data_IF_349895920561
#
_entry.id   IF_349895920561
#
_cell.length_a   1.000
_cell.length_b   1.000
_cell.length_c   1.000
_cell.angle_alpha   90.00
_cell.angle_beta   90.00
_cell.angle_gamma   90.00
#
_symmetry.space_group_name_H-M   'P 1'
#
loop_
_entity.id
_entity.type
_entity.pdbx_description
1 polymer ?
#
# COMPACT_ATOMS: atom_id res chain seq x y z
N UNK A 1 -16.41 38.34 -16.10
CA UNK A 1 -15.71 37.92 -15.99
C UNK A 1 -14.97 36.75 -15.90
N UNK A 2 -14.19 36.53 -17.57
CA UNK A 2 -13.37 34.86 -17.59
C UNK A 2 -13.33 34.23 -16.62
N UNK A 3 -13.89 33.26 -16.16
CA UNK A 3 -13.11 32.28 -14.83
C UNK A 3 -12.06 31.28 -15.58
N UNK A 4 -10.95 32.74 -15.20
CA UNK A 4 -9.40 32.03 -15.13
C UNK A 4 -9.37 30.03 -14.95
N UNK A 5 -8.91 29.85 -15.66
CA UNK A 5 -9.07 28.13 -15.55
C UNK A 5 -8.03 27.98 -14.40
N UNK A 6 -8.33 27.12 -12.79
CA UNK A 6 -7.94 26.51 -11.65
C UNK A 6 -6.78 26.24 -12.41
N UNK A 7 -5.21 26.11 -11.71
CA UNK A 7 -4.15 25.85 -12.38
C UNK A 7 -3.74 24.64 -10.77
N UNK A 8 -4.44 24.16 -9.90
CA UNK A 8 -4.27 23.34 -8.87
C UNK A 8 -4.72 22.45 -9.26
N UNK A 9 -3.44 21.12 -9.01
CA UNK A 9 -3.22 19.70 -9.33
C UNK A 9 -4.14 18.78 -7.89
N UNK A 10 -5.24 18.02 -8.33
CA UNK A 10 -5.51 17.04 -7.89
C UNK A 10 -4.92 15.76 -7.60
N UNK A 11 -4.01 15.10 -6.58
CA UNK A 11 -3.71 13.39 -7.05
C UNK A 11 -4.16 12.58 -5.89
N UNK A 12 -4.66 11.94 -6.73
CA UNK A 12 -5.34 11.01 -5.51
C UNK A 12 -4.63 9.51 -5.38
N UNK A 13 -3.94 9.40 -4.03
CA UNK A 13 -3.05 7.90 -3.51
C UNK A 13 -1.47 8.90 -3.54
N UNK A 14 -1.23 8.43 -2.30
CA UNK A 14 0.44 8.93 -1.71
C UNK A 14 0.96 7.96 -2.25
N UNK A 15 0.92 6.97 -2.54
CA UNK A 15 2.05 5.75 -2.98
C UNK A 15 3.41 6.25 -3.92
N UNK A 16 4.40 5.68 -4.60
CA UNK A 16 5.74 6.64 -4.98
C UNK A 16 4.72 7.07 -6.03
N UNK A 17 3.80 6.87 -7.05
CA UNK A 17 3.52 6.93 -8.30
C UNK A 17 2.91 8.72 -7.99
N UNK A 18 2.05 8.74 -7.03
CA UNK A 18 1.47 10.32 -6.26
C UNK A 18 1.85 10.93 -5.93
N UNK A 19 3.29 10.51 -5.18
CA UNK A 19 4.43 11.46 -4.88
C UNK A 19 5.20 11.66 -5.61
N UNK A 20 5.53 10.85 -6.12
CA UNK A 20 6.52 11.60 -7.75
C UNK A 20 5.19 12.65 -8.53
N UNK A 21 4.32 12.20 -8.77
CA UNK A 21 3.60 13.25 -10.03
C UNK A 21 3.01 14.49 -8.66
N UNK A 22 2.97 14.46 -7.57
CA UNK A 22 2.96 15.66 -6.72
C UNK A 22 3.83 16.62 -6.78
N UNK A 23 5.48 15.78 -6.53
CA UNK A 23 6.60 16.91 -6.73
C UNK A 23 6.58 17.29 -7.89
N UNK A 24 6.90 16.39 -9.15
CA UNK A 24 6.75 16.99 -10.36
C UNK A 24 5.73 18.52 -10.72
N UNK A 25 5.03 18.17 -10.08
CA UNK A 25 4.09 19.61 -10.23
C UNK A 25 4.43 20.63 -9.34
N UNK A 26 4.42 20.39 -8.05
CA UNK A 26 4.51 21.14 -7.19
C UNK A 26 6.22 21.86 -7.20
N UNK A 27 7.09 20.97 -7.83
CA UNK A 27 8.75 21.98 -8.36
C UNK A 27 8.21 22.59 -9.09
N UNK A 28 7.65 22.31 -9.91
CA UNK A 28 7.31 23.61 -11.13
C UNK A 28 6.85 24.81 -10.93
N UNK A 29 5.99 25.09 -9.96
CA UNK A 29 5.38 25.93 -9.40
C UNK A 29 4.11 26.13 -9.21
N UNK A 30 3.42 24.76 -9.53
CA UNK A 30 2.12 24.56 -9.34
C UNK A 30 1.45 24.41 -7.89
N UNK A 31 0.06 24.53 -7.10
CA UNK A 31 -0.65 23.96 -6.18
C UNK A 31 -0.80 22.31 -6.26
N UNK A 32 -0.32 22.13 -5.78
CA UNK A 32 -0.98 20.63 -5.23
C UNK A 32 -1.88 20.12 -4.11
N UNK A 33 -3.05 19.26 -4.17
CA UNK A 33 -3.39 18.84 -3.71
C UNK A 33 -3.68 17.13 -3.27
N UNK A 34 -3.12 16.46 -2.58
CA UNK A 34 -2.50 15.31 -2.37
C UNK A 34 -3.45 14.59 -1.62
N UNK A 35 -4.03 14.27 -1.75
CA UNK A 35 -5.41 12.54 -0.66
C UNK A 35 -4.95 11.52 -0.75
N UNK A 36 -4.28 10.70 0.88
CA UNK A 36 -4.36 9.46 0.79
C UNK A 36 -5.21 9.04 1.80
N UNK A 37 -5.56 8.17 1.48
CA UNK A 37 -6.62 7.32 2.61
C UNK A 37 -6.07 6.85 3.74
N UNK A 38 -4.80 6.06 3.78
CA UNK A 38 -4.26 6.02 5.03
C UNK A 38 -3.51 7.27 6.11
N UNK A 39 -3.14 6.89 6.94
CA UNK A 39 -2.51 8.29 8.05
C UNK A 39 -1.06 8.47 7.14
N UNK A 40 -0.78 7.87 6.91
CA UNK A 40 1.12 8.30 6.63
C UNK A 40 0.89 7.84 5.23
N UNK A 41 1.51 8.53 3.82
CA UNK A 41 1.76 8.68 2.69
C UNK A 41 3.26 7.19 2.34
N UNK A 42 3.38 6.65 1.39
CA UNK A 42 4.26 5.93 0.89
C UNK A 42 3.50 5.09 0.04
N UNK A 43 2.56 4.27 0.32
CA UNK A 43 2.19 3.21 -0.08
C UNK A 43 2.89 2.00 0.03
N UNK A 44 2.47 0.94 -0.80
CA UNK A 44 3.32 -0.47 -0.64
C UNK A 44 4.64 0.02 -0.95
N UNK A 45 5.31 0.89 -0.88
CA UNK A 45 6.97 0.69 -0.91
C UNK A 45 7.17 0.93 0.45
N UNK A 46 6.51 1.57 1.03
CA UNK A 46 6.84 1.55 2.68
C UNK A 46 6.26 0.61 3.72
N UNK A 47 6.38 -0.73 2.83
CA UNK A 47 6.23 -2.31 2.97
C UNK A 47 7.63 -3.31 2.92
N UNK A 48 8.15 -2.30 1.93
CA UNK A 48 8.89 -3.25 1.61
C UNK A 48 10.70 -2.85 2.32
N UNK A 49 11.48 -4.30 2.62
CA UNK A 49 12.72 -4.33 2.86
C UNK A 49 13.40 -3.33 1.87
N UNK A 50 14.07 -4.14 0.55
CA UNK A 50 14.79 -3.34 -0.41
C UNK A 50 13.91 -3.39 -1.50
N UNK A 51 14.89 -2.89 -2.40
CA UNK A 51 14.34 -2.41 -4.30
C UNK A 51 15.35 -3.36 -4.84
N UNK A 52 14.76 -4.26 -5.78
CA UNK A 52 15.37 -4.96 -7.11
C UNK A 52 15.61 -4.02 -7.96
N UNK A 53 16.73 -4.52 -8.92
CA UNK A 53 17.60 -5.13 -9.15
C UNK A 53 18.97 -4.49 -7.81
N UNK A 54 18.76 -3.65 -7.32
CA UNK A 54 19.22 -3.09 -6.84
C UNK A 54 20.18 -3.34 -5.09
N UNK A 55 18.97 -4.02 -4.57
CA UNK A 55 19.34 -4.45 -3.51
C UNK A 55 19.14 -3.15 -2.73
N UNK A 56 19.04 -1.54 -3.40
CA UNK A 56 18.57 -0.69 -1.93
C UNK A 56 17.56 -0.68 -1.01
N UNK A 57 17.89 -0.31 0.36
CA UNK A 57 16.40 -0.18 1.14
C UNK A 57 15.17 1.21 0.84
N UNK A 58 14.42 0.49 0.57
CA UNK A 58 13.22 1.14 0.06
C UNK A 58 13.01 2.22 0.63
N UNK A 59 13.12 2.28 2.55
CA UNK A 59 12.69 3.61 3.13
C UNK A 59 13.71 4.46 2.98
N UNK A 60 15.70 4.19 2.48
CA UNK A 60 16.15 5.18 2.25
C UNK A 60 15.59 6.01 0.79
N UNK A 61 15.07 5.47 0.05
CA UNK A 61 14.64 6.32 -1.01
C UNK A 61 13.31 6.91 -1.23
N UNK A 62 12.70 6.24 -0.03
CA UNK A 62 11.29 6.96 -0.13
C UNK A 62 11.45 8.09 0.96
N UNK A 63 11.75 7.65 2.09
CA UNK A 63 12.14 9.12 3.27
C UNK A 63 12.18 10.20 2.93
N UNK A 64 13.08 10.60 1.83
CA UNK A 64 13.33 11.91 1.48
C UNK A 64 12.33 12.68 0.70
N UNK A 65 11.55 12.36 -0.01
CA UNK A 65 10.98 11.88 -1.01
C UNK A 65 9.43 12.20 -0.35
N UNK A 66 9.01 11.62 0.64
CA UNK A 66 8.07 11.58 1.49
C UNK A 66 8.03 12.86 2.58
N UNK A 67 9.39 12.83 3.06
CA UNK A 67 9.43 14.10 3.68
C UNK A 67 9.48 15.62 2.75
N UNK A 68 10.05 15.60 1.51
CA UNK A 68 9.82 16.37 1.06
C UNK A 68 7.95 16.86 0.81
N UNK A 69 7.59 15.93 0.42
CA UNK A 69 6.36 16.14 0.09
C UNK A 69 5.77 16.47 1.57
N UNK A 70 5.77 16.75 2.54
CA UNK A 70 5.16 16.90 4.24
C UNK A 70 5.64 18.01 4.59
N UNK A 71 6.83 18.77 3.48
CA UNK A 71 7.03 20.20 3.85
C UNK A 71 7.42 21.26 2.60
N UNK A 72 6.32 20.70 1.50
CA UNK A 72 6.50 21.23 0.45
C UNK A 72 5.46 22.46 0.48
N UNK A 73 5.71 23.89 0.31
CA UNK A 73 4.79 25.11 0.39
C UNK A 73 3.62 24.96 -1.01
N UNK A 74 4.18 24.37 -2.12
CA UNK A 74 2.91 24.50 -3.06
C UNK A 74 2.22 22.56 -2.66
N UNK A 75 2.35 22.52 -1.55
CA UNK A 75 1.76 20.87 -1.76
C UNK A 75 0.94 20.82 -0.68
N UNK A 76 -0.57 20.40 -0.62
CA UNK A 76 -1.53 20.36 0.30
C UNK A 76 -1.82 19.13 0.77
N UNK A 77 -1.22 18.35 1.72
CA UNK A 77 -1.62 16.93 2.23
C UNK A 77 -2.37 16.70 3.11
N UNK A 78 -3.13 15.66 1.98
CA UNK A 78 -4.79 15.36 3.57
C UNK A 78 -4.77 13.94 3.50
N UNK A 79 -3.87 13.06 4.80
CA UNK A 79 -3.90 11.92 4.68
C UNK A 79 -5.05 11.31 5.92
N UNK A 80 -5.31 10.38 5.65
CA UNK A 80 -6.34 9.95 6.51
C UNK A 80 -7.84 10.07 5.86
N UNK A 81 -7.79 9.96 5.07
CA UNK A 81 -8.68 11.06 3.93
C UNK A 81 -9.22 10.54 2.82
N UNK A 82 -10.77 10.08 2.67
CA UNK A 82 -11.16 9.61 0.99
C UNK A 82 -11.87 10.31 0.52
N UNK A 83 -12.05 10.63 -0.88
CA UNK A 83 -12.55 11.30 -1.87
C UNK A 83 -14.38 10.76 -1.56
N UNK A 84 -15.14 11.93 -1.08
CA UNK A 84 -16.45 11.73 -1.21
C UNK A 84 -17.34 12.50 -2.41
N UNK A 85 -16.93 13.45 -3.06
CA UNK A 85 -17.69 13.23 -4.50
C UNK A 85 -16.99 14.40 -5.31
N UNK A 86 -16.83 14.35 -6.65
CA UNK A 86 -16.06 14.99 -7.73
C UNK A 86 -17.50 15.61 -8.41
N UNK A 87 -17.57 17.10 -8.77
CA UNK A 87 -18.41 17.57 -9.67
C UNK A 87 -17.34 18.55 -11.00
N UNK A 88 -17.78 18.39 -12.47
CA UNK A 88 -17.13 19.03 -13.17
C UNK A 88 -18.06 20.34 -12.68
N UNK A 89 -17.87 21.40 -13.24
CA UNK A 89 -17.96 22.96 -13.36
C UNK A 89 -17.92 23.41 -14.85
N UNK A 90 -18.51 24.47 -14.53
CA UNK A 90 -19.34 25.19 -16.20
C UNK A 90 -17.53 25.59 -16.65
N UNK A 91 -17.12 25.81 -15.71
CA UNK A 91 -15.57 26.80 -15.92
C UNK A 91 -14.72 25.64 -16.29
N UNK A 92 -14.90 24.04 -16.82
CA UNK A 92 -13.96 23.26 -16.70
C UNK A 92 -13.30 23.04 -15.67
N UNK A 93 -13.19 23.55 -14.67
CA UNK A 93 -12.99 22.67 -13.37
C UNK A 93 -13.25 21.80 -12.49
N UNK A 94 -12.78 20.99 -11.25
CA UNK A 94 -13.67 19.85 -11.05
C UNK A 94 -13.58 20.62 -8.89
N UNK A 95 -15.02 20.88 -8.59
CA UNK A 95 -14.89 21.20 -7.25
C UNK A 95 -15.47 19.74 -6.48
N UNK A 96 -13.99 19.20 -5.48
CA UNK A 96 -14.13 18.38 -4.72
C UNK A 96 -14.16 17.95 -3.45
N UNK A 97 -14.64 16.96 -2.68
CA UNK A 97 -15.25 17.30 -1.73
C UNK A 97 -14.28 15.87 -0.99
N UNK A 98 -13.14 16.33 -0.41
CA UNK A 98 -12.64 15.33 0.93
C UNK A 98 -12.85 15.20 2.02
N UNK A 99 -13.22 14.17 2.34
CA UNK A 99 -14.25 13.71 3.79
C UNK A 99 -11.79 13.30 4.87
N UNK A 100 -11.86 14.23 5.15
CA UNK A 100 -10.93 13.61 6.57
C UNK A 100 -11.84 13.03 7.65
N UNK A 101 -11.24 11.70 7.69
CA UNK A 101 -11.76 10.80 9.03
C UNK A 101 -11.03 11.51 10.46
N UNK A 102 -12.24 11.41 11.33
CA UNK A 102 -11.64 11.89 12.48
C UNK A 102 -10.94 10.40 13.28
N UNK A 103 -9.24 11.33 13.41
CA UNK A 103 -8.30 10.62 14.01
C UNK A 103 -8.60 10.53 15.22
N UNK A 104 -9.46 10.83 16.39
CA UNK A 104 -9.14 10.96 17.71
C UNK A 104 -8.02 11.63 17.99
N UNK A 105 -7.07 12.01 17.66
CA UNK A 105 -5.79 12.98 17.70
C UNK A 105 -6.01 14.01 17.38
N UNK A 106 -5.64 15.48 17.92
CA UNK A 106 -5.60 16.91 17.17
C UNK A 106 -4.17 16.68 16.83
N UNK A 107 -3.75 16.63 15.91
CA UNK A 107 -2.78 16.93 14.88
C UNK A 107 -1.78 17.94 14.79
N UNK A 108 -2.35 19.03 15.35
CA UNK A 108 -1.93 20.50 15.58
C UNK A 108 -1.44 20.46 17.05
N UNK A 109 -1.90 20.04 18.03
CA UNK A 109 -1.00 20.04 19.37
C UNK A 109 -0.51 18.53 19.73
N UNK A 110 -0.25 17.91 18.35
CA UNK A 110 0.33 16.35 18.59
C UNK A 110 1.81 16.50 17.78
N UNK A 111 3.28 16.40 19.25
CA UNK A 111 4.07 16.47 18.72
C UNK A 111 5.15 15.29 18.23
N UNK A 112 4.11 14.06 18.00
CA UNK A 112 4.73 12.97 17.66
C UNK A 112 5.31 12.21 18.53
N UNK A 113 5.39 12.01 19.85
CA UNK A 113 6.08 11.60 20.97
C UNK A 113 6.21 9.92 20.92
N UNK A 114 5.12 9.71 20.61
CA UNK A 114 4.48 7.86 21.04
C UNK A 114 4.49 7.31 22.37
N UNK A 115 4.30 8.48 23.48
CA UNK A 115 3.62 7.84 24.48
C UNK A 115 2.32 7.36 24.27
N UNK A 116 1.49 8.06 24.08
CA UNK A 116 0.28 7.34 24.07
C UNK A 116 0.07 5.61 23.34
N UNK A 117 1.11 5.67 22.34
CA UNK A 117 1.41 4.37 21.72
C UNK A 117 1.91 3.17 22.34
N UNK A 118 2.98 3.73 22.83
CA UNK A 118 3.64 3.03 23.88
C UNK A 118 2.20 2.19 25.13
N UNK A 119 1.90 3.43 25.75
CA UNK A 119 1.17 3.33 26.94
C UNK A 119 -0.39 2.51 26.72
N UNK A 120 -0.90 2.33 25.10
CA UNK A 120 -1.92 1.48 25.16
C UNK A 120 -1.79 -0.03 25.39
N UNK A 121 -2.79 -0.42 26.41
CA UNK A 121 -2.47 -1.96 26.27
C UNK A 121 -2.72 -2.89 25.75
N UNK A 122 -3.91 -2.25 24.72
CA UNK A 122 -4.33 -3.09 23.50
C UNK A 122 -3.60 -3.25 22.19
N UNK A 123 -3.68 -4.66 22.17
CA UNK A 123 -2.69 -4.67 20.55
C UNK A 123 -4.20 -5.47 19.65
N UNK A 124 -3.88 -4.94 18.07
CA UNK A 124 -4.55 -5.90 17.10
C UNK A 124 -3.96 -5.81 15.88
N UNK A 125 -4.72 -6.72 15.30
CA UNK A 125 -3.87 -7.53 14.04
C UNK A 125 -3.31 -6.29 13.29
N UNK A 126 -2.55 -6.31 12.88
CA UNK A 126 -1.93 -4.89 11.98
C UNK A 126 -1.72 -5.42 10.13
N UNK A 127 -2.66 -4.86 9.48
CA UNK A 127 -3.07 -4.75 8.24
C UNK A 127 -1.44 -4.32 7.39
N UNK A 128 -1.22 -3.47 7.89
CA UNK A 128 -0.04 -2.99 7.53
C UNK A 128 1.16 -3.90 7.27
N UNK A 129 1.54 -4.64 8.44
CA UNK A 129 2.14 -5.93 8.52
C UNK A 129 1.86 -7.34 7.81
N UNK A 130 0.30 -6.97 7.07
CA UNK A 130 -0.12 -8.05 6.40
C UNK A 130 -0.11 -9.43 7.51
N UNK A 131 -1.00 -8.59 8.49
CA UNK A 131 -1.36 -9.60 9.90
C UNK A 131 -0.16 -10.83 10.37
N UNK A 132 1.10 -10.61 10.04
CA UNK A 132 1.89 -11.18 10.99
C UNK A 132 2.12 -10.79 11.83
N UNK A 133 2.25 -9.49 12.35
CA UNK A 133 2.28 -9.14 13.87
C UNK A 133 1.09 -8.10 14.08
N UNK A 134 1.15 -7.85 15.20
CA UNK A 134 0.37 -7.08 16.09
C UNK A 134 0.67 -5.23 15.44
N UNK A 135 -0.21 -4.58 16.14
CA UNK A 135 -0.09 -2.77 16.27
C UNK A 135 -0.92 -2.55 17.66
N UNK A 136 -0.94 -1.72 17.74
CA UNK A 136 -1.32 -1.03 19.08
C UNK A 136 -2.87 -0.76 18.34
N UNK A 137 -4.02 -0.54 19.49
CA UNK A 137 -4.80 0.22 18.76
C UNK A 137 -5.08 2.29 18.78
N UNK A 138 -4.23 2.58 19.51
CA UNK A 138 -3.62 4.31 18.69
C UNK A 138 -2.22 3.77 18.35
N UNK A 139 -1.81 4.23 16.46
CA UNK A 139 -0.79 4.24 15.79
C UNK A 139 -0.41 4.89 15.45
N UNK A 140 0.96 4.60 14.52
CA UNK A 140 1.64 4.76 13.27
C UNK A 140 1.73 4.13 12.44
N UNK A 141 1.71 3.94 11.22
CA UNK A 141 1.73 3.06 10.44
C UNK A 141 3.29 2.18 10.27
N UNK A 142 4.08 3.62 10.59
CA UNK A 142 5.61 2.94 10.43
C UNK A 142 6.38 3.95 11.00
N UNK A 143 7.75 3.71 11.96
CA UNK A 143 8.71 4.57 12.62
C UNK A 143 8.82 5.86 11.29
N UNK A 144 8.86 5.81 10.11
CA UNK A 144 9.14 7.14 8.90
C UNK A 144 7.90 7.26 8.42
N UNK A 145 6.58 7.40 9.16
CA UNK A 145 5.72 7.65 8.82
C UNK A 145 5.70 9.19 8.54
N UNK A 146 5.12 9.82 7.46
CA UNK A 146 4.79 10.96 6.75
C UNK A 146 3.12 11.15 6.73
N UNK A 147 2.47 12.52 7.74
CA UNK A 147 2.79 13.13 8.85
C UNK A 147 3.23 11.82 9.67
N UNK A 148 4.01 12.04 10.87
CA UNK A 148 4.39 11.50 12.05
C UNK A 148 2.88 11.46 12.96
N UNK A 149 1.83 11.41 12.68
CA UNK A 149 0.47 11.55 13.74
C UNK A 149 -0.30 10.09 13.88
N UNK A 150 0.05 9.84 14.80
CA UNK A 150 -1.04 8.86 15.46
C UNK A 150 -2.37 9.00 14.35
N UNK A 151 -3.06 7.90 15.11
CA UNK A 151 -4.77 7.65 14.52
C UNK A 151 -4.77 6.31 15.85
N UNK A 152 -6.62 6.75 16.07
CA UNK A 152 -7.04 5.87 17.43
C UNK A 152 -7.85 5.03 16.11
N UNK A 153 -7.95 3.84 16.22
CA UNK A 153 -8.78 2.63 15.55
C UNK A 153 -10.33 2.47 16.47
N UNK A 154 -10.63 3.13 16.12
CA UNK A 154 -11.97 3.54 16.50
C UNK A 154 -13.21 2.16 16.98
N UNK A 155 -13.22 1.88 15.96
CA UNK A 155 -13.91 0.07 16.37
C UNK A 155 -13.01 -0.81 16.95
N UNK A 156 -11.66 -0.51 17.48
CA UNK A 156 -10.91 -0.99 18.35
C UNK A 156 -10.85 -0.62 19.56
N UNK A 157 -11.17 0.94 19.91
CA UNK A 157 -10.79 1.25 20.79
C UNK A 157 -11.61 1.17 22.24
N UNK A 158 -11.40 0.62 23.41
CA UNK A 158 -11.97 0.06 24.47
C UNK A 158 -12.89 1.57 25.10
N UNK A 159 -12.50 2.54 24.75
CA UNK A 159 -12.51 4.07 25.39
C UNK A 159 -14.12 4.64 24.35
N UNK A 160 -13.69 4.45 23.12
CA UNK A 160 -14.70 4.83 22.18
C UNK A 160 -15.87 3.97 22.64
N UNK A 161 -15.63 2.43 21.98
CA UNK A 161 -16.77 1.71 22.51
C UNK A 161 -17.68 1.55 23.61
N UNK A 162 -16.92 2.08 24.56
CA UNK A 162 -17.84 2.06 25.55
C UNK A 162 -18.61 3.25 25.90
N UNK A 163 -17.99 4.10 25.07
CA UNK A 163 -18.73 5.68 25.03
C UNK A 163 -19.67 5.88 24.56
N UNK A 164 -19.73 4.82 23.18
CA UNK A 164 -20.59 4.88 21.92
C UNK A 164 -21.84 4.15 22.98
N UNK A 165 -21.66 3.40 23.46
CA UNK A 165 -22.81 2.09 23.81
C UNK A 165 -23.08 2.54 25.29
N UNK A 166 -22.69 3.77 25.86
CA UNK A 166 -23.72 4.17 26.90
C UNK A 166 -24.21 5.31 26.34
N UNK A 167 -23.79 6.27 25.07
CA UNK A 167 -24.38 7.54 24.85
C UNK A 167 -25.66 6.35 23.73
N UNK A 168 -25.56 5.36 23.29
CA UNK A 168 -26.74 4.57 22.49
C UNK A 168 -27.45 3.97 23.38
N UNK A 169 -27.67 4.14 24.97
CA UNK A 169 -28.01 3.42 25.71
C UNK A 169 -28.24 2.07 26.38
N UNK A 170 -26.99 1.33 25.14
CA UNK A 170 -26.56 0.05 25.55
C UNK A 170 -26.06 -0.66 27.27
N UNK A 171 -25.54 0.64 27.26
CA UNK A 171 -24.53 0.27 28.48
C UNK A 171 -25.31 1.21 29.56
N UNK A 172 -25.58 0.91 30.78
CA UNK A 172 -25.46 2.54 32.00
C UNK A 172 -24.66 3.53 31.95
N UNK A 173 -25.43 4.66 32.18
CA UNK A 173 -24.65 5.60 31.98
C UNK A 173 -24.00 6.04 33.47
N UNK A 174 -24.91 5.49 34.61
CA UNK A 174 -24.52 5.18 36.38
C UNK A 174 -24.42 4.00 36.24
N UNK A 175 -23.59 3.77 37.58
CA UNK A 175 -23.76 2.45 38.31
C UNK A 175 -25.05 2.21 39.41
N UNK A 176 -24.81 0.73 40.26
CA UNK A 176 -25.94 0.63 40.80
C UNK A 176 -25.60 1.68 42.07
N UNK A 177 -25.00 2.42 42.67
CA UNK A 177 -25.42 3.69 43.35
C UNK A 177 -25.38 4.71 42.84
N UNK A 178 -25.80 5.16 41.45
CA UNK A 178 -26.29 6.50 41.01
C UNK A 178 -25.00 7.18 40.42
N UNK A 179 -23.94 6.74 40.54
CA UNK A 179 -22.85 7.73 40.27
C UNK A 179 -22.58 7.42 39.03
N UNK A 180 -22.26 8.89 37.94
CA UNK A 180 -21.83 8.53 36.38
C UNK A 180 -20.67 7.08 36.01
N UNK A 181 -21.00 6.17 35.23
CA UNK A 181 -19.95 4.97 35.02
C UNK A 181 -18.77 6.16 33.98
N UNK A 182 -18.27 6.34 33.93
CA UNK A 182 -17.39 6.86 33.22
C UNK A 182 -16.70 5.77 32.03
N UNK A 183 -16.48 6.04 30.43
CA UNK A 183 -15.71 5.30 29.75
C UNK A 183 -14.68 4.07 30.28
N UNK A 184 -14.48 3.19 29.95
CA UNK A 184 -13.56 2.11 29.95
C UNK A 184 -12.21 2.65 29.46
N UNK A 185 -10.95 2.56 30.09
CA UNK A 185 -9.44 3.30 29.74
C UNK A 185 -9.55 4.87 29.92
N UNK A 186 -8.62 4.67 28.59
CA UNK A 186 -8.67 6.29 28.74
C UNK A 186 -6.88 6.75 28.88
N UNK A 187 -6.20 5.93 28.90
CA UNK A 187 -4.53 5.70 29.30
C UNK A 187 -4.17 7.08 28.24
N UNK A 188 -3.93 7.12 27.11
CA UNK A 188 -3.88 7.60 26.08
C UNK A 188 -4.06 9.19 26.59
N UNK A 189 -5.27 9.28 26.63
CA UNK A 189 -4.87 10.54 26.72
C UNK A 189 -5.23 11.55 28.22
N UNK A 190 -4.54 10.48 29.10
CA UNK A 190 -4.28 11.05 30.55
C UNK A 190 -2.93 11.01 30.88
N UNK A 191 -2.12 10.57 29.61
CA UNK A 191 -0.35 10.35 29.60
C UNK A 191 -0.09 11.33 28.35
N UNK A 192 -1.05 11.97 27.71
CA UNK A 192 -0.83 12.83 26.23
C UNK A 192 -0.06 13.99 27.76
N UNK A 193 0.96 14.30 26.82
CA UNK A 193 1.75 15.60 27.34
C UNK A 193 1.33 17.05 27.05
N UNK A 194 0.75 16.65 25.47
CA UNK A 194 -0.22 18.12 25.19
C UNK A 194 -1.45 17.98 24.81
N UNK A 195 -2.01 16.93 25.31
CA UNK A 195 -3.08 17.07 25.53
C UNK A 195 -4.04 16.71 24.42
N UNK A 196 -3.57 16.12 23.46
CA UNK A 196 -4.53 15.95 22.20
C UNK A 196 -5.11 14.96 21.91
N UNK A 197 -5.36 14.36 22.75
CA UNK A 197 -6.35 13.01 22.22
C UNK A 197 -8.06 13.95 22.60
N UNK A 198 -8.70 13.92 21.70
CA UNK A 198 -9.74 14.25 21.44
C UNK A 198 -10.56 13.15 21.05
N UNK A 199 -11.76 13.31 21.98
CA UNK A 199 -13.08 12.16 21.98
C UNK A 199 -13.85 12.55 21.27
N UNK A 200 -14.01 13.67 20.93
CA UNK A 200 -15.38 14.50 20.25
C UNK A 200 -14.88 14.82 18.94
N UNK A 201 -13.72 14.80 17.88
CA UNK A 201 -13.48 14.60 16.79
C UNK A 201 -14.14 13.64 16.07
N UNK A 202 -14.63 14.92 14.57
CA UNK A 202 -15.41 14.29 14.14
C UNK A 202 -14.85 14.30 12.61
N UNK A 203 -15.41 13.43 11.41
CA UNK A 203 -14.70 13.47 10.25
C UNK A 203 -15.30 15.25 9.91
N UNK A 204 -14.48 15.50 8.73
CA UNK A 204 -14.61 16.95 8.33
C UNK A 204 -14.49 16.81 7.14
N UNK A 205 -15.13 17.89 6.53
CA UNK A 205 -15.36 18.15 4.85
C UNK A 205 -14.73 19.22 4.63
N UNK A 206 -13.73 18.61 3.26
CA UNK A 206 -12.55 20.19 3.17
C UNK A 206 -13.44 19.82 1.79
N UNK A 207 -13.78 21.07 0.93
CA UNK A 207 -14.24 21.23 -0.56
C UNK A 207 -12.77 22.11 -0.97
N UNK A 208 -12.21 21.51 -2.28
CA UNK A 208 -11.04 22.52 -2.92
C UNK A 208 -11.41 22.06 -4.42
N UNK A 209 -11.36 23.19 -5.13
CA UNK A 209 -11.51 22.99 -6.56
C UNK A 209 -9.85 23.19 -6.98
N UNK A 210 -10.05 22.81 -8.07
CA UNK A 210 -9.09 22.09 -8.85
C UNK A 210 -9.05 21.78 -10.14
N UNK A 211 -7.73 22.07 -11.46
CA UNK A 211 -8.07 22.43 -12.72
C UNK A 211 -7.63 21.13 -13.23
N UNK A 212 -7.02 19.81 -12.65
CA UNK A 212 -6.19 18.60 -13.14
C UNK A 212 -6.74 17.78 -12.19
N UNK A 213 -6.87 16.04 -12.52
CA UNK A 213 -6.77 15.22 -11.40
C UNK A 213 -6.01 14.26 -11.93
N UNK A 214 -4.82 13.56 -10.98
CA UNK A 214 -4.29 12.42 -11.20
C UNK A 214 -5.00 11.11 -10.02
N UNK A 215 -4.99 10.00 -10.83
CA UNK A 215 -5.69 8.81 -10.14
C UNK A 215 -4.63 8.11 -9.83
N UNK A 216 -4.02 7.93 -8.49
CA UNK A 216 -2.32 7.07 -8.78
C UNK A 216 -2.91 5.74 -7.40
N UNK A 217 -3.79 5.41 -7.44
CA UNK A 217 -4.34 4.68 -6.46
C UNK A 217 -4.05 3.45 -6.02
N UNK A 218 -3.24 2.98 -6.67
CA UNK A 218 -2.19 1.89 -6.46
C UNK A 218 -3.05 0.29 -6.95
N UNK A 219 -2.77 -1.04 -6.62
CA UNK A 219 -3.20 -2.04 -6.46
C UNK A 219 -3.05 -2.79 -5.21
N UNK A 220 -3.56 -3.58 -5.20
CA UNK A 220 -3.79 -5.04 -4.16
C UNK A 220 -3.39 -5.94 -4.23
N UNK A 221 -3.00 -7.15 -3.50
CA UNK A 221 -2.55 -8.26 -3.55
C UNK A 221 -3.98 -9.38 -3.92
N UNK A 222 -3.91 -10.26 -4.38
CA UNK A 222 -4.87 -11.65 -4.35
C UNK A 222 -4.83 -11.90 -3.27
N UNK A 223 -5.71 -12.17 -1.97
CA UNK A 223 -5.63 -12.60 -0.67
C UNK A 223 -5.25 -14.40 -0.36
N UNK A 224 -4.34 -14.64 -0.15
CA UNK A 224 -4.18 -15.83 0.22
C UNK A 224 -4.83 -16.99 0.69
N UNK A 225 -6.49 -16.61 1.07
CA UNK A 225 -7.52 -17.39 0.89
C UNK A 225 -8.24 -17.53 -0.08
N UNK A 226 -7.94 -16.95 -1.33
CA UNK A 226 -8.79 -17.37 -2.57
C UNK A 226 -7.80 -18.42 -3.30
N UNK A 227 -6.07 -18.95 -2.47
CA UNK A 227 -5.52 -19.87 -2.70
C UNK A 227 -6.05 -21.61 -1.84
N UNK A 228 -7.17 -21.89 -1.42
CA UNK A 228 -6.77 -23.10 -0.38
C UNK A 228 -6.17 -24.36 -0.69
N UNK A 229 -5.86 -24.48 -2.01
CA UNK A 229 -4.92 -25.56 -2.25
C UNK A 229 -3.31 -25.43 -2.15
N UNK A 230 -2.91 -24.30 -1.42
CA UNK A 230 -2.15 -23.93 -1.13
C UNK A 230 -1.63 -23.70 0.43
N UNK A 231 -3.14 -24.01 1.04
CA UNK A 231 -3.13 -23.79 2.65
C UNK A 231 -3.39 -22.51 2.93
N UNK A 232 -3.81 -21.31 2.32
CA UNK A 232 -3.76 -19.56 2.35
C UNK A 232 -4.69 -19.65 3.35
N UNK A 233 -4.38 -18.52 4.27
CA UNK A 233 -5.20 -18.53 5.02
C UNK A 233 -5.70 -19.65 6.47
N UNK A 234 -4.87 -20.90 6.25
CA UNK A 234 -5.54 -21.83 7.24
C UNK A 234 -4.14 -21.61 7.62
N UNK A 235 -3.11 -22.63 7.17
CA UNK A 235 -1.54 -22.13 7.33
C UNK A 235 -0.87 -21.04 7.79
N UNK A 236 -0.34 -20.89 9.18
CA UNK A 236 -0.26 -19.55 9.65
C UNK A 236 1.25 -19.40 8.89
N UNK A 237 1.96 -20.52 8.66
CA UNK A 237 3.49 -20.00 8.26
C UNK A 237 3.34 -20.36 5.95
N UNK A 238 2.25 -20.44 5.76
CA UNK A 238 1.75 -19.88 4.69
C UNK A 238 1.90 -18.63 4.44
N UNK A 239 2.31 -17.45 3.56
CA UNK A 239 2.49 -16.35 3.52
C UNK A 239 2.91 -15.30 2.44
N UNK A 240 1.83 -14.53 2.11
CA UNK A 240 2.21 -13.80 0.77
C UNK A 240 3.27 -12.72 0.75
N UNK A 241 4.01 -12.81 -0.49
CA UNK A 241 5.72 -11.79 -0.67
C UNK A 241 5.50 -10.95 -0.20
N UNK A 242 4.45 -9.80 -0.02
CA UNK A 242 4.60 -8.31 0.66
C UNK A 242 4.50 -8.84 2.84
N UNK A 243 4.09 -10.43 2.72
CA UNK A 243 4.15 -10.41 3.92
C UNK A 243 5.79 -10.71 4.99
N UNK A 244 6.31 -11.59 3.89
CA UNK A 244 7.57 -11.61 3.80
C UNK A 244 8.86 -11.06 3.66
N UNK A 245 8.28 -9.62 2.98
CA UNK A 245 8.77 -8.05 2.80
C UNK A 245 8.76 -8.22 4.51
N UNK A 246 7.73 -7.84 5.19
CA UNK A 246 7.48 -7.14 6.56
C UNK A 246 8.40 -8.24 7.49
N UNK A 247 8.67 -9.29 7.25
CA UNK A 247 9.89 -10.24 7.96
C UNK A 247 11.32 -9.99 7.56
N UNK A 248 11.31 -9.17 6.39
CA UNK A 248 12.60 -8.85 6.36
C UNK A 248 13.03 -7.61 6.51
N UNK A 249 12.20 -6.79 6.29
CA UNK A 249 12.40 -5.29 6.73
C UNK A 249 12.86 -4.77 8.11
N UNK A 250 13.39 -4.06 8.55
CA UNK A 250 14.32 -3.88 9.93
C UNK A 250 12.81 -2.88 10.71
N UNK A 251 11.91 -2.25 10.00
CA UNK A 251 11.23 -1.49 10.88
C UNK A 251 9.68 -2.69 11.07
N UNK A 252 9.99 -3.71 10.50
CA UNK A 252 8.51 -4.93 10.59
C UNK A 252 8.35 -5.04 11.85
N UNK A 253 7.55 -6.43 12.15
CA UNK A 253 7.46 -6.63 13.31
C UNK A 253 8.02 -7.63 13.79
N UNK A 254 9.30 -7.89 13.41
CA UNK A 254 10.56 -8.72 14.06
C UNK A 254 11.72 -8.16 13.90
N UNK A 255 12.05 -6.90 13.43
CA UNK A 255 13.19 -6.30 13.24
C UNK A 255 13.91 -6.81 12.33
N UNK A 256 13.32 -6.96 11.26
CA UNK A 256 14.81 -7.72 10.17
C UNK A 256 14.73 -9.28 10.80
N UNK A 257 14.46 -10.07 11.58
CA UNK A 257 14.81 -11.66 11.39
C UNK A 257 13.40 -12.21 10.85
N UNK A 258 13.74 -12.95 9.75
CA UNK A 258 12.89 -13.98 9.48
C UNK A 258 12.25 -15.17 10.24
N UNK A 259 11.36 -15.39 10.67
CA UNK A 259 10.84 -15.90 11.48
C UNK A 259 9.79 -16.91 11.21
N UNK A 260 9.12 -18.03 11.63
CA UNK A 260 8.08 -18.72 11.13
C UNK A 260 6.76 -18.13 12.18
N UNK A 261 5.65 -17.27 11.45
CA UNK A 261 4.72 -16.73 12.13
C UNK A 261 3.50 -17.80 12.96
N UNK A 262 3.98 -18.97 13.13
CA UNK A 262 3.37 -19.79 14.15
C UNK A 262 4.11 -20.01 15.62
N UNK A 263 5.58 -19.96 15.29
CA UNK A 263 6.18 -20.25 16.75
C UNK A 263 7.28 -19.60 16.81
N UNK A 264 7.47 -18.27 15.85
CA UNK A 264 8.86 -17.56 16.14
C UNK A 264 10.06 -18.27 15.84
N UNK A 265 10.16 -19.69 15.59
CA UNK A 265 11.69 -20.34 14.73
C UNK A 265 12.04 -19.79 13.77
N UNK A 266 13.32 -19.79 13.55
CA UNK A 266 14.22 -19.43 12.66
C UNK A 266 13.38 -20.62 11.03
N UNK A 267 13.32 -20.05 9.93
CA UNK A 267 13.09 -21.20 9.18
C UNK A 267 14.42 -21.95 8.18
N UNK A 268 14.32 -22.75 7.90
CA UNK A 268 15.35 -23.73 7.43
C UNK A 268 15.20 -24.19 6.09
N UNK A 269 14.04 -24.15 5.86
CA UNK A 269 13.46 -24.20 4.91
C UNK A 269 12.68 -23.62 3.87
N UNK A 270 12.83 -22.65 3.04
CA UNK A 270 11.84 -22.02 2.32
C UNK A 270 11.74 -21.84 1.16
N UNK A 271 10.17 -22.32 0.72
CA UNK A 271 9.66 -22.52 -0.61
C UNK A 271 9.23 -21.15 -1.10
N UNK A 272 9.69 -20.65 -2.44
CA UNK A 272 8.47 -19.63 -2.55
C UNK A 272 8.08 -20.45 -3.95
N UNK A 273 6.76 -19.90 -4.35
CA UNK A 273 5.42 -20.24 -5.41
C UNK A 273 5.43 -19.44 -6.08
N UNK A 274 5.96 -18.99 -7.31
CA UNK A 274 5.70 -18.30 -8.03
C UNK A 274 4.20 -18.35 -9.00
N UNK A 275 3.49 -17.55 -9.22
CA UNK A 275 2.41 -17.13 -9.92
C UNK A 275 1.63 -17.66 -9.31
N UNK A 276 1.32 -17.82 -7.85
CA UNK A 276 0.34 -18.43 -7.14
C UNK A 276 -0.92 -17.45 -7.37
N UNK A 277 -2.25 -17.66 -8.25
CA UNK A 277 -2.92 -17.10 -8.87
C UNK A 277 -2.80 -16.21 -9.97
N UNK A 278 -1.57 -15.79 -10.15
CA UNK A 278 -1.39 -15.60 -12.15
C UNK A 278 -1.51 -16.49 -12.82
N UNK A 279 -1.67 -15.86 -14.23
CA UNK A 279 -1.74 -16.88 -15.10
C UNK A 279 -2.56 -17.95 -14.43
N UNK A 280 -4.01 -17.40 -14.64
CA UNK A 280 -4.45 -18.85 -13.83
C UNK A 280 -6.32 -18.28 -13.87
N UNK A 281 -6.75 -18.17 -15.19
CA UNK A 281 -8.28 -18.19 -15.60
C UNK A 281 -9.39 -18.58 -14.48
N UNK A 282 -8.84 -19.92 -13.95
CA UNK A 282 -10.05 -20.19 -13.07
C UNK A 282 -9.95 -19.96 -11.78
N UNK A 283 -9.16 -19.96 -11.25
CA UNK A 283 -8.61 -19.60 -9.79
C UNK A 283 -8.40 -18.23 -9.10
N UNK A 284 -7.76 -17.40 -10.09
CA UNK A 284 -6.80 -16.19 -9.98
C UNK A 284 -7.31 -15.40 -11.14
N UNK A 285 -6.34 -15.00 -11.72
CA UNK A 285 -6.07 -13.76 -12.74
C UNK A 285 -5.59 -14.16 -14.13
N UNK A 286 -6.24 -13.75 -15.30
CA UNK A 286 -5.57 -14.53 -16.42
C UNK A 286 -4.11 -14.20 -17.29
N UNK A 287 -3.84 -12.87 -16.13
CA UNK A 287 -2.41 -12.25 -16.77
C UNK A 287 -1.40 -12.28 -15.75
N UNK A 288 -0.38 -11.97 -16.23
CA UNK A 288 1.06 -12.22 -15.38
C UNK A 288 0.97 -11.00 -14.61
N UNK A 289 1.28 -11.05 -13.17
CA UNK A 289 1.57 -9.96 -12.47
C UNK A 289 3.40 -9.25 -12.86
N UNK A 290 4.18 -9.65 -13.41
CA UNK A 290 5.19 -8.92 -14.08
C UNK A 290 6.44 -9.19 -13.17
N UNK A 291 5.48 -8.62 -11.85
CA UNK A 291 6.77 -7.98 -10.48
C UNK A 291 7.38 -9.80 -10.07
N UNK A 292 6.25 -10.54 -10.12
CA UNK A 292 6.89 -11.47 -9.28
C UNK A 292 7.77 -12.09 -9.03
N UNK A 293 8.52 -12.83 -10.29
CA UNK A 293 10.12 -13.18 -10.21
C UNK A 293 10.98 -12.45 -9.72
N UNK A 294 10.71 -11.02 -9.44
CA UNK A 294 12.51 -10.14 -9.44
C UNK A 294 12.22 -9.79 -8.03
N UNK A 295 10.80 -10.12 -7.25
CA UNK A 295 10.83 -9.53 -6.13
C UNK A 295 10.86 -10.99 -4.80
N UNK A 296 10.76 -12.34 -5.61
CA UNK A 296 10.87 -13.39 -5.51
C UNK A 296 12.20 -14.11 -4.93
N UNK A 297 13.25 -13.75 -6.28
CA UNK A 297 14.71 -13.61 -6.43
C UNK A 297 14.97 -12.70 -5.19
N UNK A 298 15.13 -11.33 -5.22
CA UNK A 298 15.55 -10.32 -4.12
C UNK A 298 14.95 -10.88 -2.49
N UNK A 299 13.89 -11.30 -2.39
CA UNK A 299 13.40 -12.16 -1.25
C UNK A 299 14.25 -13.27 -0.83
N UNK A 300 14.84 -14.59 -1.56
CA UNK A 300 15.34 -15.33 -1.76
C UNK A 300 16.81 -15.02 -1.61
N UNK A 301 17.75 -14.49 -1.90
CA UNK A 301 18.83 -13.56 -1.77
C UNK A 301 19.06 -13.00 -0.24
N UNK A 302 18.00 -12.06 -0.32
CA UNK A 302 17.96 -11.88 1.53
C UNK A 302 18.18 -12.63 2.34
N UNK A 303 16.88 -13.57 2.29
CA UNK A 303 16.81 -14.90 3.14
C UNK A 303 18.03 -15.27 3.46
N UNK A 304 18.83 -15.83 2.26
CA UNK A 304 19.97 -16.82 2.41
C UNK A 304 20.95 -15.62 3.41
N UNK A 305 20.88 -14.34 2.65
CA UNK A 305 22.24 -13.65 3.32
C UNK A 305 21.96 -13.60 4.91
N UNK A 306 20.80 -13.43 5.74
CA UNK A 306 20.10 -13.62 6.86
C UNK A 306 20.13 -15.14 7.36
N UNK A 307 20.45 -16.17 7.02
CA UNK A 307 20.32 -17.47 7.22
C UNK A 307 21.11 -18.25 6.40
N UNK A 308 22.23 -17.74 6.08
CA UNK A 308 23.46 -18.66 5.51
C UNK A 308 23.09 -20.27 5.11
N UNK A 309 22.97 -20.95 6.59
CA UNK A 309 22.47 -21.89 6.95
C UNK A 309 20.98 -22.53 5.87
N UNK A 310 20.25 -21.77 5.85
CA UNK A 310 18.70 -22.12 5.10
C UNK A 310 18.89 -22.52 3.49
N UNK A 311 18.19 -22.80 3.19
CA UNK A 311 17.66 -23.41 1.81
C UNK A 311 16.46 -23.07 1.36
N UNK A 312 16.95 -22.33 0.24
CA UNK A 312 15.39 -21.19 -0.61
C UNK A 312 15.50 -21.91 -2.05
N UNK A 313 14.09 -22.77 -1.80
CA UNK A 313 13.72 -23.16 -3.39
C UNK A 313 12.37 -22.30 -3.84
N UNK A 314 12.47 -21.97 -5.09
CA UNK A 314 11.44 -21.13 -6.14
C UNK A 314 11.32 -22.51 -6.92
N UNK A 315 9.45 -22.43 -6.62
CA UNK A 315 9.06 -23.12 -7.95
C UNK A 315 8.24 -21.38 -8.88
N UNK A 316 8.99 -22.27 -10.20
CA UNK A 316 8.14 -20.93 -11.22
C UNK A 316 7.88 -21.93 -12.95
N UNK A 317 7.06 -21.54 -13.66
CA UNK A 317 6.61 -21.97 -15.00
C UNK A 317 8.07 -21.62 -15.76
N UNK A 318 7.89 -20.10 -15.92
CA UNK A 318 9.16 -19.70 -16.59
C UNK A 318 9.77 -18.18 -15.70
N UNK A 319 10.43 -17.34 -16.07
CA UNK A 319 11.14 -16.40 -15.82
C UNK A 319 10.94 -14.99 -16.49
N UNK A 320 10.33 -14.14 -15.93
CA UNK A 320 9.81 -12.88 -16.72
C UNK A 320 10.62 -12.08 -16.00
N UNK A 321 11.81 -11.32 -16.61
CA UNK A 321 12.50 -10.77 -16.10
C UNK A 321 12.87 -9.76 -17.13
N UNK A 322 12.04 -8.92 -17.79
CA UNK A 322 12.31 -7.71 -18.79
C UNK A 322 12.38 -6.58 -18.39
N UNK A 323 13.74 -6.19 -18.43
CA UNK A 323 14.49 -4.97 -18.28
C UNK A 323 15.57 -4.99 -18.18
N UNK A 324 16.88 -3.90 -18.02
CA UNK A 324 18.33 -4.42 -18.21
C UNK A 324 18.32 -4.44 -16.54
N UNK A 325 19.40 -5.38 -17.10
CA UNK A 325 20.36 -5.99 -15.41
C UNK A 325 19.18 -7.04 -14.55
N UNK A 326 17.87 -7.24 -15.23
CA UNK A 326 16.89 -8.31 -14.77
C UNK A 326 16.99 -9.63 -14.59
N UNK A 327 17.54 -10.14 -15.79
CA UNK A 327 17.85 -11.15 -15.94
C UNK A 327 19.04 -11.90 -15.29
N UNK A 328 20.22 -10.87 -14.97
CA UNK A 328 21.21 -11.42 -14.53
C UNK A 328 20.95 -10.99 -12.97
N UNK A 329 20.10 -10.74 -12.68
CA UNK A 329 19.80 -10.20 -10.86
C UNK A 329 19.15 -11.50 -10.49
N UNK A 330 18.16 -12.53 -11.43
CA UNK A 330 17.61 -13.84 -11.60
C UNK A 330 18.80 -14.80 -11.15
N UNK A 331 19.61 -14.68 -12.34
CA UNK A 331 21.14 -15.91 -12.71
C UNK A 331 21.46 -15.53 -11.04
N UNK A 332 22.10 -14.02 -10.47
CA UNK A 332 23.15 -14.11 -9.37
C UNK A 332 21.84 -15.10 -7.67
N UNK A 333 20.72 -15.08 -8.07
CA UNK A 333 19.93 -15.42 -6.96
C UNK A 333 20.29 -16.92 -7.10
N UNK A 334 20.51 -17.66 -8.33
CA UNK A 334 21.18 -18.91 -8.14
C UNK A 334 22.43 -19.44 -8.84
N UNK A 335 23.35 -18.53 -9.03
CA UNK A 335 24.87 -18.85 -9.02
C UNK A 335 25.02 -18.18 -7.89
N UNK A 336 25.31 -17.11 -7.08
CA UNK A 336 25.95 -16.55 -6.21
C UNK A 336 25.53 -17.19 -4.63
N UNK A 337 23.91 -17.22 -4.48
CA UNK A 337 23.31 -17.44 -3.22
C UNK A 337 22.57 -18.38 -3.27
N UNK A 338 23.10 -19.81 -4.64
CA UNK A 338 22.69 -21.03 -4.11
C UNK A 338 20.87 -21.33 -4.25
N UNK A 339 20.24 -20.25 -4.51
CA UNK A 339 19.00 -20.56 -4.67
C UNK A 339 18.60 -21.42 -5.99
N UNK A 340 17.99 -22.48 -4.95
CA UNK A 340 17.15 -23.38 -5.97
C UNK A 340 16.18 -23.35 -7.15
N UNK A 341 16.25 -23.43 -7.77
CA UNK A 341 14.95 -22.91 -9.10
C UNK A 341 14.36 -24.34 -9.87
N UNK A 342 13.24 -24.61 -9.35
CA UNK A 342 12.41 -26.10 -9.85
C UNK A 342 11.32 -25.37 -10.89
N UNK A 343 11.76 -26.12 -12.15
CA UNK A 343 10.59 -25.35 -12.95
C UNK A 343 9.33 -26.48 -12.99
N UNK A 344 8.09 -25.82 -12.29
CA UNK A 344 7.62 -26.41 -12.41
C UNK A 344 5.91 -25.67 -12.04
N UNK A 345 4.78 -26.44 -11.77
CA UNK A 345 3.98 -25.82 -10.69
C UNK A 345 3.34 -26.53 -9.44
N UNK A 346 3.40 -26.02 -7.90
CA UNK A 346 2.52 -26.79 -6.65
C UNK A 346 1.63 -27.07 -7.27
N UNK A 347 1.19 -28.43 -6.59
CA UNK A 347 0.03 -29.02 -6.44
C UNK A 347 -1.03 -28.49 -5.78
N UNK A 348 -0.48 -28.93 -4.37
CA UNK A 348 -1.15 -28.81 -2.64
C UNK A 348 0.12 -28.08 -1.91
N UNK A 349 -0.30 -27.56 -1.22
CA UNK A 349 0.59 -27.55 0.34
C UNK A 349 -0.56 -28.15 1.66
N UNK A 350 0.07 -28.63 2.24
CA UNK A 350 -0.74 -29.00 3.67
C UNK A 350 0.59 -29.60 4.31
N UNK A 351 -0.09 -29.59 5.95
CA UNK A 351 0.59 -29.59 7.24
C UNK A 351 0.52 -31.04 7.08
N UNK A 352 1.99 -31.71 7.91
CA UNK A 352 1.89 -33.10 8.36
C UNK A 352 3.35 -32.86 9.44
N UNK A 353 3.12 -33.46 10.58
CA UNK A 353 3.83 -34.01 11.43
C UNK A 353 4.94 -32.63 12.01
N UNK A 354 3.38 -31.66 11.82
CA UNK A 354 4.49 -29.85 12.48
C UNK A 354 4.80 -29.42 11.06
N UNK A 355 5.53 -29.89 9.93
CA UNK A 355 5.78 -29.13 8.83
C UNK A 355 4.81 -28.97 7.12
N UNK A 356 5.07 -28.12 6.68
CA UNK A 356 4.74 -27.99 5.15
C UNK A 356 5.09 -28.24 4.23
N UNK A 357 4.39 -29.78 4.18
CA UNK A 357 4.65 -30.20 2.52
C UNK A 357 4.07 -29.89 1.48
N UNK A 358 5.12 -29.37 0.46
CA UNK A 358 4.67 -28.81 -0.95
C UNK A 358 4.87 -29.83 -1.83
N UNK A 359 3.79 -30.37 -2.37
CA UNK A 359 3.89 -30.88 -3.57
C UNK A 359 3.71 -30.79 -4.96
N UNK A 360 4.46 -30.89 -6.19
CA UNK A 360 4.69 -30.14 -7.10
C UNK A 360 5.44 -31.16 -7.98
N UNK A 361 5.47 -30.35 -9.45
CA UNK A 361 6.22 -31.60 -9.96
C UNK A 361 7.32 -30.62 -10.93
N UNK A 362 9.15 -31.12 -11.28
CA UNK A 362 9.67 -30.93 -11.75
C UNK A 362 9.69 -31.30 -13.40
N UNK A 363 9.54 -29.85 -14.22
CA UNK A 363 8.68 -30.27 -15.54
C UNK A 363 10.40 -30.41 -16.61
N UNK A 364 11.55 -30.17 -15.85
CA UNK A 364 12.71 -30.85 -16.89
C UNK A 364 13.35 -31.88 -16.24
N UNK A 365 12.65 -32.89 -15.04
CA UNK A 365 13.18 -34.08 -14.82
C UNK A 365 12.20 -34.77 -15.24
N UNK A 366 10.76 -34.51 -15.30
CA UNK A 366 10.13 -35.07 -15.63
C UNK A 366 9.51 -36.09 -13.92
N UNK A 367 9.64 -35.21 -12.84
CA UNK A 367 9.57 -35.77 -11.72
C UNK A 367 8.50 -35.14 -10.62
N UNK A 368 7.94 -36.18 -10.43
CA UNK A 368 7.18 -35.24 -9.09
C UNK A 368 8.45 -34.97 -7.87
N UNK A 369 7.92 -34.08 -7.38
CA UNK A 369 8.51 -33.71 -6.29
C UNK A 369 7.66 -32.86 -5.34
N UNK A 370 8.40 -33.49 -3.92
CA UNK A 370 7.73 -33.03 -2.24
C UNK A 370 8.65 -32.51 -1.86
N UNK A 371 8.71 -31.42 -0.99
CA UNK A 371 9.72 -30.56 -0.62
C UNK A 371 8.63 -30.48 1.25
N UNK A 372 9.66 -30.61 2.08
CA UNK A 372 9.22 -30.12 3.70
C UNK A 372 9.63 -28.83 4.19
N UNK A 373 8.77 -28.14 4.07
CA UNK A 373 9.47 -26.85 4.20
C UNK A 373 8.47 -26.14 5.46
N UNK A 374 9.79 -25.15 6.37
CA UNK A 374 9.27 -24.80 7.47
C UNK A 374 8.65 -23.41 7.10
N UNK A 375 8.26 -22.14 6.08
CA UNK A 375 7.80 -21.38 5.75
C UNK A 375 7.84 -21.72 4.18
N UNK A 376 6.48 -21.43 3.64
CA UNK A 376 5.98 -21.05 2.19
C UNK A 376 6.06 -19.23 2.28
N UNK A 377 6.15 -19.39 0.80
CA UNK A 377 5.77 -17.71 0.20
C UNK A 377 4.93 -17.94 -0.84
N UNK A 378 4.16 -17.41 -1.12
CA UNK A 378 2.85 -17.30 -2.35
C UNK A 378 3.68 -16.16 -3.06
N UNK A 379 3.43 -15.72 -4.07
CA UNK A 379 3.82 -14.83 -4.87
C UNK A 379 2.20 -14.65 -5.38
N UNK A 380 1.71 -14.22 -4.97
CA UNK A 380 0.41 -13.80 -5.38
C UNK A 380 -0.14 -12.67 -6.34
N UNK A 381 -1.14 -13.35 -6.96
CA UNK A 381 -1.51 -12.15 -8.07
C UNK A 381 -1.51 -10.69 -7.47
N UNK A 382 -0.87 -9.71 -8.78
CA UNK A 382 -1.27 -8.21 -8.33
C UNK A 382 -2.78 -8.49 -9.07
N UNK A 383 -3.75 -7.16 -8.30
CA UNK A 383 -4.86 -7.27 -8.83
C UNK A 383 -5.13 -5.88 -8.78
N UNK A 384 -5.89 -5.40 -9.58
CA UNK A 384 -7.11 -3.99 -9.05
C UNK A 384 -7.41 -3.70 -7.83
N UNK A 385 -7.05 -2.40 -6.77
CA UNK A 385 -7.52 -2.28 -5.76
C UNK A 385 -9.37 -2.39 -5.63
N UNK A 386 -9.84 -2.98 -4.52
CA UNK A 386 -11.60 -3.32 -4.78
C UNK A 386 -12.35 -1.62 -4.72
N UNK A 387 -11.54 -0.56 -4.26
CA UNK A 387 -11.83 0.57 -4.42
C UNK A 387 -12.18 0.84 -5.48
N UNK A 388 -11.46 0.52 -6.93
CA UNK A 388 -10.58 0.90 -8.43
C UNK A 388 -12.65 1.00 -9.02
N UNK A 389 -12.81 0.59 -8.94
CA UNK A 389 -14.82 0.36 -9.58
C UNK A 389 -15.12 1.76 -9.24
N UNK A 390 -15.53 2.05 -7.80
CA UNK A 390 -16.33 3.05 -7.26
C UNK A 390 -15.62 4.80 -7.21
N UNK A 391 -13.97 4.33 -7.35
CA UNK A 391 -13.32 5.05 -7.53
C UNK A 391 -13.51 6.10 -9.05
N UNK A 392 -13.56 4.73 -9.86
CA UNK A 392 -13.64 5.07 -11.60
C UNK A 392 -15.10 5.69 -11.74
N UNK A 393 -15.98 5.08 -10.92
CA UNK A 393 -17.16 5.40 -11.49
C UNK A 393 -17.41 7.09 -10.77
N UNK A 394 -16.59 7.34 -9.43
CA UNK A 394 -16.55 9.06 -8.92
C UNK A 394 -15.83 9.85 -10.42
N UNK A 395 -15.26 9.56 -10.58
CA UNK A 395 -14.29 10.46 -11.86
C UNK A 395 -14.78 10.17 -13.02
N UNK A 396 -15.47 9.68 -13.37
CA UNK A 396 -16.50 9.12 -14.79
C UNK A 396 -15.03 7.98 -15.50
N UNK A 397 -13.93 7.77 -14.49
CA UNK A 397 -12.90 6.89 -15.85
C UNK A 397 -13.49 5.64 -16.06
N UNK A 398 -13.00 4.80 -16.99
CA UNK A 398 -13.01 3.94 -17.41
C UNK A 398 -12.14 2.47 -16.59
N UNK A 399 -12.38 1.39 -16.23
CA UNK A 399 -12.10 0.09 -16.26
C UNK A 399 -11.90 -1.04 -17.01
N UNK A 400 -11.05 -1.74 -17.36
CA UNK A 400 -10.53 -2.80 -18.14
C UNK A 400 -11.38 -3.94 -17.65
N UNK A 401 -11.56 -5.17 -18.46
CA UNK A 401 -11.80 -6.48 -17.75
C UNK A 401 -10.84 -6.95 -16.95
N UNK A 402 -10.08 -6.31 -16.35
CA UNK A 402 -9.39 -6.85 -15.38
C UNK A 402 -9.95 -6.03 -13.94
N UNK A 403 -10.49 -5.07 -13.94
CA UNK A 403 -10.74 -3.93 -13.00
C UNK A 403 -9.89 -3.49 -12.75
N UNK A 404 -8.69 -3.29 -13.50
CA UNK A 404 -7.27 -1.83 -13.49
C UNK A 404 -8.26 -0.44 -14.26
N UNK A 405 -7.94 0.94 -13.99
CA UNK A 405 -8.51 2.08 -14.59
C UNK A 405 -7.72 2.09 -15.96
N UNK A 406 -8.59 2.39 -16.74
CA UNK A 406 -8.30 2.32 -18.45
C UNK A 406 -8.31 3.29 -19.05
N UNK A 407 -7.13 3.99 -19.82
CA UNK A 407 -6.99 4.92 -20.14
C UNK A 407 -8.03 5.10 -22.04
N UNK A 408 -8.19 6.38 -22.05
CA UNK A 408 -9.00 6.78 -23.32
C UNK A 408 -8.28 5.86 -24.62
N UNK A 409 -7.14 5.66 -24.64
CA UNK A 409 -6.30 5.28 -25.30
C UNK A 409 -4.89 4.36 -25.16
N UNK A 410 -4.73 3.13 -25.23
CA UNK A 410 -3.72 2.42 -24.14
C UNK A 410 -2.21 3.02 -25.04
N UNK A 411 -2.64 3.14 -26.50
CA UNK A 411 -0.99 2.98 -27.19
C UNK A 411 -0.60 4.64 -27.50
N UNK A 412 -1.46 5.80 -27.84
CA UNK A 412 -1.32 6.92 -27.84
C UNK A 412 -1.74 7.86 -26.57
N UNK A 413 -2.10 7.58 -26.18
CA UNK A 413 -2.39 8.17 -24.54
C UNK A 413 -2.53 7.89 -23.17
N UNK A 414 -1.50 6.89 -23.06
CA UNK A 414 -1.56 5.73 -22.06
C UNK A 414 -1.48 6.39 -20.82
N UNK A 415 -1.84 7.72 -20.36
CA UNK A 415 -2.04 8.33 -19.50
C UNK A 415 -2.86 9.34 -19.12
N UNK A 416 -3.83 9.09 -19.84
CA UNK A 416 -4.98 9.99 -20.91
C UNK A 416 -6.36 8.94 -19.93
N UNK A 417 -6.91 9.47 -19.19
CA UNK A 417 -8.11 8.65 -18.84
C UNK A 417 -9.42 8.61 -19.97
N UNK A 418 -9.29 9.78 -20.64
CA UNK A 418 -10.34 10.03 -22.12
C UNK A 418 -11.66 10.85 -20.98
N UNK A 419 -11.38 11.28 -20.01
CA UNK A 419 -11.92 12.54 -19.35
C UNK A 419 -11.15 13.64 -19.05
N UNK A 420 -11.77 14.22 -19.89
CA UNK A 420 -10.70 15.95 -20.18
C UNK A 420 -10.56 16.20 -18.06
N UNK A 421 -8.88 16.28 -18.61
CA UNK A 421 -8.34 17.04 -17.36
C UNK A 421 -8.25 16.01 -16.27
N UNK A 422 -8.39 14.71 -16.54
CA UNK A 422 -8.28 13.49 -15.68
C UNK A 422 -6.86 12.36 -16.12
N UNK A 423 -6.34 12.57 -15.50
CA UNK A 423 -4.82 11.74 -15.77
C UNK A 423 -4.79 10.34 -15.06
N UNK A 424 -4.14 9.70 -15.32
CA UNK A 424 -3.89 8.03 -14.21
C UNK A 424 -2.56 7.97 -14.65
N UNK A 425 -2.33 7.11 -13.51
CA UNK A 425 -1.26 7.19 -13.11
C UNK A 425 -0.19 5.83 -12.19
N UNK A 426 0.52 5.01 -12.98
CA UNK A 426 1.40 4.16 -12.16
C UNK A 426 0.69 3.08 -11.66
N UNK A 427 0.43 2.04 -10.96
CA UNK A 427 -0.11 0.66 -10.61
C UNK A 427 -1.35 0.55 -10.63
N UNK A 428 -2.36 1.46 -10.40
CA UNK A 428 -3.62 1.39 -10.72
C UNK A 428 -3.82 1.27 -12.06
N UNK A 429 -3.05 1.03 -13.15
CA UNK A 429 -3.50 0.82 -14.87
C UNK A 429 -3.07 -0.49 -14.97
N UNK A 430 -2.40 -1.16 -14.21
CA UNK A 430 -1.84 -2.66 -13.89
C UNK A 430 -0.61 -2.74 -13.32
N UNK A 431 -0.01 -4.10 -13.53
CA UNK A 431 1.06 -4.79 -12.89
C UNK A 431 2.58 -3.86 -13.73
N UNK A 432 3.23 -2.95 -12.21
CA UNK A 432 4.38 -2.24 -12.84
C UNK A 432 5.42 -2.37 -11.43
N UNK A 433 6.40 -2.07 -12.30
CA UNK A 433 7.31 -1.98 -10.92
C UNK A 433 7.67 -0.48 -10.48
N UNK A 434 8.14 -0.20 -10.06
CA UNK A 434 9.07 1.23 -8.87
C UNK A 434 9.55 1.94 -10.06
N UNK A 435 10.31 2.13 -11.26
CA UNK A 435 10.09 2.53 -12.17
C UNK A 435 9.79 2.86 -13.44
N UNK A 436 8.88 1.71 -13.38
CA UNK A 436 7.50 2.20 -14.60
C UNK A 436 6.46 2.96 -14.08
N UNK A 437 6.53 2.92 -12.83
CA UNK A 437 5.21 3.62 -11.88
C UNK A 437 5.55 5.25 -11.75
N UNK A 438 7.51 5.50 -11.32
CA UNK A 438 7.88 6.74 -11.39
C UNK A 438 7.47 7.06 -13.11
N UNK A 439 8.15 6.65 -13.75
CA UNK A 439 8.15 7.29 -15.09
C UNK A 439 7.09 7.53 -16.11
N UNK A 440 5.91 6.71 -15.80
CA UNK A 440 4.28 6.90 -15.92
C UNK A 440 3.76 7.90 -15.08
N UNK A 441 4.03 8.25 -14.12
CA UNK A 441 3.56 8.77 -12.82
C UNK A 441 4.37 10.53 -13.54
N UNK A 442 5.45 10.33 -14.05
CA UNK A 442 6.08 12.06 -14.41
C UNK A 442 5.90 12.56 -15.33
N UNK A 443 5.26 11.22 -16.37
CA UNK A 443 4.58 11.46 -17.64
C UNK A 443 2.60 11.93 -17.68
N UNK A 444 1.97 11.53 -16.82
CA UNK A 444 0.91 12.10 -16.22
C UNK A 444 0.87 13.52 -15.70
N UNK A 445 2.41 13.88 -14.79
CA UNK A 445 2.30 15.02 -14.25
C UNK A 445 3.07 16.06 -15.66
N UNK A 446 3.50 15.85 -16.62
CA UNK A 446 4.32 16.66 -17.72
C UNK A 446 2.75 16.96 -18.31
N UNK A 447 1.48 16.11 -18.44
CA UNK A 447 0.37 16.54 -19.22
C UNK A 447 -0.13 17.77 -18.36
N UNK A 448 -0.29 17.08 -17.11
CA UNK A 448 -0.67 18.15 -15.71
C UNK A 448 -0.11 19.94 -16.20
N UNK A 449 1.29 20.00 -16.18
CA UNK A 449 2.08 21.03 -16.41
C UNK A 449 1.79 21.68 -17.99
N UNK A 450 1.50 20.48 -19.15
CA UNK A 450 1.26 21.48 -20.19
C UNK A 450 -0.04 22.06 -20.19
N UNK A 451 -1.31 21.45 -19.77
CA UNK A 451 -2.26 21.93 -19.50
C UNK A 451 -2.31 23.52 -18.67
N UNK A 452 -1.68 23.40 -17.18
CA UNK A 452 -1.24 24.70 -16.27
C UNK A 452 -0.71 25.76 -17.65
N UNK A 453 0.09 25.66 -18.07
CA UNK A 453 0.95 26.85 -18.98
C UNK A 453 -0.01 27.00 -20.13
N UNK A 454 -1.00 26.26 -20.98
CA UNK A 454 -2.06 27.03 -21.46
C UNK A 454 -2.89 27.63 -21.20
N UNK A 455 -3.05 26.94 -19.98
CA UNK A 455 -3.99 28.58 -19.44
C UNK A 455 -3.61 29.50 -18.92
N UNK A 456 -2.92 29.29 -18.15
CA UNK A 456 -1.34 30.51 -18.16
C UNK A 456 -1.25 31.64 -19.25
N UNK A 457 -1.12 30.67 -20.00
CA UNK A 457 -0.62 31.46 -21.25
C UNK A 457 -1.98 32.28 -21.76
N UNK A 458 -2.64 31.74 -22.44
CA UNK A 458 -4.34 32.19 -22.58
C UNK A 458 -4.92 33.11 -21.41
N UNK A 459 -4.54 33.26 -20.19
CA UNK A 459 -4.79 34.93 -19.36
C UNK A 459 -3.60 36.26 -19.68
N UNK A 460 -2.65 35.58 -19.60
CA UNK A 460 -1.64 36.72 -20.30
C UNK A 460 -1.87 37.40 -21.48
N UNK A 461 -2.56 36.58 -22.54
CA UNK A 461 -3.25 37.12 -23.62
C UNK A 461 -4.55 37.98 -23.82
N UNK A 462 -5.38 37.71 -22.60
CA UNK A 462 -6.80 38.15 -22.33
C UNK A 462 -5.89 39.53 -21.46
N UNK A 463 -5.66 39.81 -20.83
CA UNK A 463 -4.82 40.88 -19.95
C UNK A 463 -3.98 42.02 -20.73
N UNK A 464 -3.23 41.09 -21.81
CA UNK A 464 -2.40 42.42 -22.62
C UNK A 464 -3.61 43.04 -24.20
#
# INVERSE_FOLDING_TARGET
MTDSGCTTALVVGAGIGGITAALDIANSGFPVVLVEREPSIGGHMAQLSETFPTLDCSQCIMTPRTVEVGHHENIRLHTYSDIESVRREPSGNYMVRIRRRAAFVDWDKCTGCGVCQEKCPFKVVSLFERGIGPRKVIYTLSPQAVPNKPVIDAQQCRYLQSKWDMEAGRAPAVDKHGNPVTPKCGACAKLCPTGAIDWEQQDRVIEEQVGAIILATGYDLLPVQRLPEYGGGELRDVVDGLAFERLLAASGPTAGKVVRPSDGAVPKQVVFVQCSGSRDPERGVPYCSKICCLYVAKQAMLYKHRVPDGQATVFYIDVRAGGKGYEEFVTRAQEEHGVVYLRGKVSKIYSQDGRLIVKGADTLSHRAVEISADLVVLATAYVARASTAAVAAQFGVAVDENGFLAPGDEEMAPVESGVEAVFLAGAALGPKDIPETVAQASGAAAKVLSLFQQRVAAEAHVTA
#
